data_IF_756616383177
#
_entry.id   IF_756616383177
#
_cell.length_a   1.000
_cell.length_b   1.000
_cell.length_c   1.000
_cell.angle_alpha   90.00
_cell.angle_beta   90.00
_cell.angle_gamma   90.00
#
_symmetry.space_group_name_H-M   'P 1'
#
loop_
_entity.id
_entity.type
_entity.pdbx_description
1 polymer ?
#
# COMPACT_ATOMS: atom_id res chain seq x y z
N UNK A 1 -3.85 -18.56 28.14
CA UNK A 1 -4.62 -18.64 26.82
C UNK A 1 -3.06 -17.77 25.77
N UNK A 2 -2.64 -18.51 25.20
CA UNK A 2 -1.09 -18.08 24.61
C UNK A 2 -2.05 -17.12 23.12
N UNK A 3 -1.46 -16.06 23.00
CA UNK A 3 -1.98 -15.29 21.73
C UNK A 3 -0.68 -15.53 20.49
N UNK A 4 -1.04 -16.52 20.23
CA UNK A 4 -0.86 -16.66 18.00
C UNK A 4 -1.79 -16.16 17.32
N UNK A 5 -1.89 -14.46 17.21
CA UNK A 5 -2.71 -14.04 16.87
C UNK A 5 -1.88 -13.15 15.80
N UNK A 6 -0.41 -13.07 15.30
CA UNK A 6 -0.21 -12.32 14.39
C UNK A 6 0.00 -12.64 12.81
N UNK A 7 -0.24 -14.24 12.79
CA UNK A 7 0.24 -14.69 11.41
C UNK A 7 -1.90 -14.64 10.62
N UNK A 8 -3.04 -14.14 11.63
CA UNK A 8 -4.06 -14.38 11.32
C UNK A 8 -4.54 -12.89 10.29
N UNK A 9 -4.06 -12.05 10.85
CA UNK A 9 -4.25 -10.93 10.35
C UNK A 9 -3.89 -10.25 9.26
N UNK A 10 -2.24 -10.92 9.00
CA UNK A 10 -1.89 -10.39 7.47
C UNK A 10 -2.38 -11.05 6.53
N UNK A 11 -2.65 -12.48 6.73
CA UNK A 11 -3.13 -13.36 5.88
C UNK A 11 -4.95 -12.77 5.36
N UNK A 12 -5.18 -12.95 6.41
CA UNK A 12 -6.94 -11.59 5.90
C UNK A 12 -6.37 -10.79 5.06
N UNK A 13 -5.72 -9.66 5.47
CA UNK A 13 -4.96 -8.36 4.68
C UNK A 13 -5.44 -8.63 3.28
N UNK A 14 -4.15 -9.45 3.51
CA UNK A 14 -3.22 -10.45 1.87
C UNK A 14 -4.73 -10.47 1.32
N UNK A 15 -5.76 -11.52 1.33
CA UNK A 15 -7.16 -11.95 0.99
C UNK A 15 -7.95 -10.75 0.55
N UNK A 16 -8.02 -9.76 1.29
CA UNK A 16 -8.69 -9.15 1.01
C UNK A 16 -8.54 -8.06 0.19
N UNK A 17 -6.87 -7.28 0.26
CA UNK A 17 -6.21 -6.50 -0.86
C UNK A 17 -6.09 -7.31 -2.28
N UNK A 18 -5.89 -8.71 -2.71
CA UNK A 18 -6.18 -9.24 -3.64
C UNK A 18 -7.51 -9.66 -4.29
N UNK A 19 -8.38 -9.23 -3.35
CA UNK A 19 -10.04 -9.26 -4.02
C UNK A 19 -10.07 -7.53 -4.13
N UNK A 20 -9.79 -6.87 -4.10
CA UNK A 20 -9.58 -5.30 -4.62
C UNK A 20 -8.79 -5.32 -5.46
N UNK A 21 -9.28 -4.27 -6.37
CA UNK A 21 -8.71 -3.27 -7.78
C UNK A 21 -7.18 -3.03 -7.22
N UNK A 22 -6.25 -2.76 -7.72
CA UNK A 22 -5.15 -1.87 -7.29
C UNK A 22 -5.35 -0.65 -7.19
N UNK A 23 -6.54 -0.37 -8.18
CA UNK A 23 -6.66 1.04 -8.30
C UNK A 23 -6.57 1.90 -6.54
N UNK A 24 -8.14 1.19 -6.22
CA UNK A 24 -8.83 1.31 -4.84
C UNK A 24 -7.66 0.83 -3.81
N UNK A 25 -6.66 -0.02 -3.91
CA UNK A 25 -5.44 -0.52 -2.77
C UNK A 25 -4.96 0.60 -2.87
N UNK A 26 -4.55 1.80 -3.77
CA UNK A 26 -3.41 2.99 -3.84
C UNK A 26 -4.30 3.84 -3.35
N UNK A 27 -5.80 4.11 -3.92
CA UNK A 27 -6.60 5.08 -3.40
C UNK A 27 -6.92 5.19 -1.73
N UNK A 28 -6.85 3.79 -1.81
CA UNK A 28 -7.37 3.67 0.24
C UNK A 28 -6.24 3.91 0.95
N UNK A 29 -4.83 3.32 0.43
CA UNK A 29 -3.56 3.75 1.16
C UNK A 29 -3.35 5.42 1.36
N UNK A 30 -3.56 6.15 0.31
CA UNK A 30 -3.16 7.98 -0.38
C UNK A 30 -4.18 8.04 1.04
N UNK A 31 -5.87 8.12 0.64
CA UNK A 31 -7.08 8.96 1.96
C UNK A 31 -5.80 8.16 3.29
N UNK A 32 -5.60 6.79 3.65
CA UNK A 32 -5.24 6.76 5.10
C UNK A 32 -3.89 7.47 5.55
N UNK A 33 -2.80 7.91 4.59
CA UNK A 33 -1.58 8.44 5.18
C UNK A 33 -1.75 10.04 4.40
N UNK A 34 -2.91 10.45 3.72
CA UNK A 34 -2.70 12.09 3.52
C UNK A 34 -3.89 12.53 4.10
N UNK A 35 -4.61 11.62 4.76
CA UNK A 35 -6.02 11.82 5.77
C UNK A 35 -6.85 12.94 4.67
N UNK A 36 -7.03 12.87 3.15
CA UNK A 36 -7.42 13.21 1.79
C UNK A 36 -8.75 12.97 1.61
N UNK A 37 -9.81 13.08 1.97
CA UNK A 37 -11.59 12.80 1.72
C UNK A 37 -12.33 12.87 0.62
N UNK A 38 -11.55 13.36 -0.30
CA UNK A 38 -12.24 14.24 -1.52
C UNK A 38 -11.25 13.42 -2.62
N UNK A 39 -12.42 12.77 -2.83
CA UNK A 39 -12.24 11.65 -3.84
C UNK A 39 -11.61 12.12 -5.51
N UNK A 40 -12.26 13.55 -5.91
CA UNK A 40 -11.44 14.37 -6.88
C UNK A 40 -10.16 14.31 -6.69
N UNK A 41 -9.29 14.35 -5.74
CA UNK A 41 -8.17 14.90 -5.50
C UNK A 41 -7.47 13.34 -5.67
N UNK A 42 -8.02 12.38 -4.96
CA UNK A 42 -7.39 11.03 -5.09
C UNK A 42 -7.58 10.35 -6.62
N UNK A 43 -8.36 10.75 -7.52
CA UNK A 43 -8.37 9.96 -8.65
C UNK A 43 -7.50 11.06 -9.69
N UNK A 44 -7.12 12.27 -9.30
CA UNK A 44 -6.19 12.99 -10.09
C UNK A 44 -4.57 12.35 -9.60
N UNK A 45 -4.31 12.69 -8.23
CA UNK A 45 -3.26 12.00 -7.73
C UNK A 45 -3.08 10.16 -8.02
N UNK A 46 -3.99 9.83 -8.18
CA UNK A 46 -4.19 8.24 -9.05
C UNK A 46 -3.54 8.14 -10.60
N UNK A 47 -4.44 9.20 -11.30
CA UNK A 47 -4.27 9.28 -13.06
C UNK A 47 -2.51 10.08 -13.12
N UNK A 48 -1.86 10.82 -11.64
CA UNK A 48 -0.85 11.59 -12.17
C UNK A 48 0.01 10.72 -11.94
N UNK A 49 0.06 9.87 -10.39
CA UNK A 49 1.36 8.92 -10.50
C UNK A 49 1.07 7.39 -11.11
N UNK A 50 -0.02 7.28 -11.77
CA UNK A 50 -0.29 5.78 -12.41
C UNK A 50 -0.06 5.70 -13.74
N UNK A 51 0.23 7.07 -14.54
CA UNK A 51 0.64 6.85 -15.37
C UNK A 51 2.30 6.87 -16.12
N UNK A 52 2.94 6.94 -15.48
CA UNK A 52 4.12 7.14 -14.98
C UNK A 52 5.16 6.34 -14.35
N UNK A 53 5.05 5.00 -14.25
CA UNK A 53 5.86 4.29 -13.47
C UNK A 53 6.62 4.93 -12.09
N UNK A 54 5.91 5.77 -11.65
CA UNK A 54 6.24 6.77 -10.52
C UNK A 54 5.88 6.17 -9.10
N UNK A 55 4.60 5.73 -9.20
CA UNK A 55 3.83 4.86 -8.19
C UNK A 55 5.09 3.63 -7.87
N UNK A 56 5.35 3.36 -9.00
CA UNK A 56 6.17 1.66 -8.90
C UNK A 56 7.74 2.35 -8.62
N UNK A 57 8.19 3.55 -8.82
CA UNK A 57 9.39 3.78 -8.79
C UNK A 57 9.70 4.13 -6.73
N UNK A 58 8.54 4.80 -6.65
CA UNK A 58 8.56 5.48 -5.19
C UNK A 58 8.30 4.44 -4.29
N UNK A 59 7.30 3.85 -4.34
CA UNK A 59 7.07 2.21 -3.94
C UNK A 59 8.13 1.27 -3.91
N UNK A 60 9.12 0.76 -5.07
CA UNK A 60 10.24 0.36 -5.12
C UNK A 60 11.73 0.60 -4.27
N UNK A 61 11.70 1.78 -4.13
CA UNK A 61 12.77 2.39 -3.62
C UNK A 61 12.93 2.31 -2.24
N UNK A 62 11.48 2.97 -1.77
CA UNK A 62 11.26 2.66 -0.20
C UNK A 62 11.30 1.54 0.43
N UNK A 63 10.41 0.45 -0.70
CA UNK A 63 10.52 -0.84 -0.09
C UNK A 63 11.62 -1.87 -0.19
N UNK A 64 12.33 -1.31 -1.58
CA UNK A 64 14.10 -2.13 -1.28
C UNK A 64 14.54 -1.26 0.23
N UNK A 65 14.68 -0.24 0.56
CA UNK A 65 15.06 0.42 1.78
C UNK A 65 14.71 -0.40 2.61
N UNK A 66 13.88 -0.73 3.31
CA UNK A 66 12.73 -1.71 4.05
C UNK A 66 13.40 -3.10 3.94
N UNK A 67 13.45 -3.63 2.77
CA UNK A 67 14.08 -4.82 2.70
C UNK A 67 15.60 -5.30 2.78
N UNK A 68 16.09 -3.95 2.83
CA UNK A 68 17.74 -4.18 2.62
C UNK A 68 17.99 -4.32 4.36
N UNK A 69 17.47 -3.40 4.80
CA UNK A 69 17.36 -3.44 6.24
C UNK A 69 17.18 -4.30 6.99
N UNK A 70 16.32 -5.30 6.99
CA UNK A 70 15.89 -6.40 7.18
C UNK A 70 16.83 -7.67 6.43
N UNK A 71 17.17 -7.70 5.18
CA UNK A 71 18.15 -8.60 5.02
C UNK A 71 19.57 -8.36 5.27
N UNK A 72 20.07 -7.07 5.45
CA UNK A 72 21.43 -6.67 6.15
C UNK A 72 21.72 -7.30 7.51
N UNK A 73 20.85 -7.94 8.05
CA UNK A 73 20.78 -8.11 9.90
C UNK A 73 21.14 -9.95 9.84
#
# INVERSE_FOLDING_TARGET
MNHDTTQSDWRTVASCLASQNYISIVKGLVHHFAAIKDEEILDKIYDDFMNDDSIATVLNNDLQTIINHYLSK
#
